data_IF_424959302443
#
_entry.id   IF_424959302443
#
_cell.length_a   1.000
_cell.length_b   1.000
_cell.length_c   1.000
_cell.angle_alpha   90.00
_cell.angle_beta   90.00
_cell.angle_gamma   90.00
#
_symmetry.space_group_name_H-M   'P 1'
#
loop_
_entity.id
_entity.type
_entity.pdbx_description
1 polymer ?
#
# COMPACT_ATOMS: atom_id res chain seq x y z
N UNK A 1 -9.59 -12.71 -1.68
CA UNK A 1 -10.21 -12.11 -0.95
C UNK A 1 -9.20 -12.28 0.76
N UNK A 2 -8.43 -10.87 1.37
CA UNK A 2 -7.92 -11.27 2.24
C UNK A 2 -8.52 -11.63 3.27
N UNK A 3 -8.47 -11.99 4.49
CA UNK A 3 -9.58 -11.87 5.42
C UNK A 3 -8.52 -11.96 7.05
N UNK A 4 -7.54 -12.17 7.43
CA UNK A 4 -7.07 -11.67 8.66
C UNK A 4 -5.75 -11.19 8.49
N UNK A 5 -5.06 -10.97 9.69
CA UNK A 5 -3.25 -10.54 9.73
C UNK A 5 -3.32 -10.61 10.75
N UNK A 6 -1.99 -11.24 11.01
CA UNK A 6 -1.64 -11.39 12.62
C UNK A 6 0.09 -10.53 12.32
N UNK A 7 0.05 -9.73 13.21
CA UNK A 7 1.91 -8.73 13.13
C UNK A 7 1.77 -9.66 14.64
N UNK A 8 3.58 -10.05 14.25
CA UNK A 8 4.41 -10.05 15.56
C UNK A 8 4.67 -8.94 15.67
N UNK A 9 5.65 -8.44 14.70
CA UNK A 9 6.23 -7.13 15.22
C UNK A 9 6.28 -6.34 13.84
N UNK A 10 6.06 -5.10 13.50
CA UNK A 10 5.71 -4.35 12.47
C UNK A 10 5.69 -2.57 13.55
N UNK A 11 6.25 -2.21 13.54
CA UNK A 11 6.27 -0.57 14.36
C UNK A 11 5.64 -0.47 15.81
N UNK A 12 4.13 -0.07 15.35
CA UNK A 12 3.69 0.16 16.41
C UNK A 12 2.64 -0.95 16.79
N UNK A 13 2.71 -2.39 16.41
CA UNK A 13 2.26 -3.57 16.64
C UNK A 13 3.27 -4.78 17.52
N UNK A 14 2.88 -4.96 18.48
CA UNK A 14 3.88 -6.56 19.23
C UNK A 14 2.69 -7.20 19.32
N UNK A 15 2.60 -8.58 19.26
CA UNK A 15 2.10 -9.87 18.75
C UNK A 15 0.84 -9.24 18.84
N UNK A 16 0.21 -8.54 18.07
CA UNK A 16 -1.20 -8.44 17.52
C UNK A 16 -1.30 -9.78 16.92
N UNK A 17 -2.56 -10.57 17.51
CA UNK A 17 -3.30 -12.12 16.87
C UNK A 17 -4.85 -11.72 16.31
N UNK A 18 -5.15 -11.86 14.95
CA UNK A 18 -6.89 -11.03 14.44
C UNK A 18 -7.14 -11.94 15.78
N UNK A 19 -6.98 -13.45 15.96
CA UNK A 19 -8.19 -14.24 16.33
C UNK A 19 -8.60 -14.01 17.79
N UNK A 20 -7.76 -13.47 18.50
CA UNK A 20 -7.93 -12.86 19.40
C UNK A 20 -8.65 -11.52 19.86
N UNK A 21 -7.75 -10.81 19.23
CA UNK A 21 -8.29 -9.16 19.05
C UNK A 21 -9.81 -9.05 17.79
N UNK A 22 -10.46 -9.55 16.89
CA UNK A 22 -11.70 -9.29 16.39
C UNK A 22 -12.86 -10.47 16.57
N UNK A 23 -13.38 -10.30 17.43
CA UNK A 23 -14.78 -10.76 17.84
C UNK A 23 -15.80 -10.52 17.66
N UNK A 24 -16.80 -11.06 17.61
CA UNK A 24 -18.27 -11.28 17.84
C UNK A 24 -18.78 -11.14 19.04
N UNK A 25 -20.11 -10.73 19.58
CA UNK A 25 -20.47 -11.00 20.92
C UNK A 25 -21.27 -12.47 21.14
N UNK A 26 -20.61 -13.21 20.37
CA UNK A 26 -20.72 -14.83 20.27
C UNK A 26 -19.69 -15.60 21.02
N UNK A 27 -18.60 -14.70 20.66
CA UNK A 27 -16.82 -15.01 20.48
C UNK A 27 -16.81 -15.47 19.62
N UNK A 28 -17.27 -14.90 18.29
CA UNK A 28 -16.72 -15.65 17.01
C UNK A 28 -15.43 -15.10 16.70
N UNK A 29 -14.72 -15.49 15.63
CA UNK A 29 -13.53 -14.65 15.15
C UNK A 29 -14.19 -14.47 13.99
N UNK A 30 -13.97 -12.56 13.66
CA UNK A 30 -14.45 -12.04 13.04
C UNK A 30 -13.33 -12.24 11.73
N UNK A 31 -13.81 -12.44 10.50
CA UNK A 31 -12.80 -11.77 9.25
C UNK A 31 -13.30 -10.45 8.79
N UNK A 32 -12.27 -10.08 7.95
CA UNK A 32 -12.58 -8.88 7.40
C UNK A 32 -13.32 -9.50 5.94
N UNK A 33 -14.37 -8.52 5.50
CA UNK A 33 -15.21 -8.29 4.95
C UNK A 33 -15.04 -7.87 3.40
N UNK A 34 -15.94 -7.80 2.63
CA UNK A 34 -16.03 -6.95 1.52
C UNK A 34 -15.51 -5.46 1.37
N UNK A 35 -16.23 -4.88 2.38
CA UNK A 35 -15.90 -3.47 2.91
C UNK A 35 -15.66 -3.49 4.54
N UNK A 36 -14.39 -2.53 5.01
CA UNK A 36 -14.12 -2.42 6.48
C UNK A 36 -13.74 -0.98 6.64
N UNK A 37 -14.44 -0.93 7.83
CA UNK A 37 -14.09 1.05 8.18
C UNK A 37 -13.51 0.40 9.68
N UNK A 38 -11.72 0.78 9.39
CA UNK A 38 -10.96 0.50 10.25
C UNK A 38 -10.79 2.03 10.54
N UNK A 39 -11.18 2.14 11.91
CA UNK A 39 -10.95 4.00 13.07
C UNK A 39 -10.42 3.28 14.02
N UNK A 40 -9.92 5.22 14.60
CA UNK A 40 -9.23 5.05 16.03
C UNK A 40 -8.51 6.20 15.82
N UNK A 41 -7.87 6.54 17.17
CA UNK A 41 -7.30 7.35 17.95
C UNK A 41 -6.26 7.58 17.12
N UNK A 42 -5.65 9.03 17.36
CA UNK A 42 -3.91 9.21 16.49
C UNK A 42 -3.33 8.27 17.12
N UNK A 43 -2.31 7.67 16.53
CA UNK A 43 -1.23 6.79 16.91
C UNK A 43 -1.70 5.43 17.14
N UNK A 44 -3.13 4.96 17.11
CA UNK A 44 -3.31 3.54 16.99
C UNK A 44 -2.96 2.54 15.87
N UNK A 45 -2.23 2.94 15.17
CA UNK A 45 -1.30 2.27 14.46
C UNK A 45 -2.24 1.78 12.67
N UNK A 46 -2.96 2.81 12.47
CA UNK A 46 -3.57 2.72 11.29
C UNK A 46 -2.59 2.99 9.96
N UNK A 47 -1.97 3.91 9.92
CA UNK A 47 -1.18 3.79 8.85
C UNK A 47 -0.06 2.73 9.20
N UNK A 48 0.44 1.94 10.15
CA UNK A 48 0.96 1.13 10.06
C UNK A 48 1.00 0.08 9.64
N UNK A 49 -0.78 -0.61 9.90
CA UNK A 49 -1.34 -1.39 9.19
C UNK A 49 -1.46 -1.18 7.44
N UNK A 50 -1.88 0.21 7.07
CA UNK A 50 -1.92 0.18 5.24
C UNK A 50 -0.31 0.20 5.23
N UNK A 51 0.36 0.23 5.59
CA UNK A 51 1.91 0.09 5.37
C UNK A 51 2.02 -1.51 4.88
N UNK A 52 1.61 -2.40 5.81
CA UNK A 52 1.66 -3.57 5.78
C UNK A 52 0.85 -4.44 4.30
N UNK A 53 -0.31 -3.42 3.71
CA UNK A 53 -0.88 -3.38 2.48
C UNK A 53 0.11 -3.07 1.22
N UNK A 54 0.62 -1.93 1.57
CA UNK A 54 1.46 -0.84 0.59
C UNK A 54 2.48 -2.56 0.50
N UNK A 55 3.46 -2.83 1.35
CA UNK A 55 4.01 -3.65 1.23
C UNK A 55 4.02 -4.99 0.19
N UNK A 56 3.07 -5.26 0.23
CA UNK A 56 2.19 -6.48 -0.58
C UNK A 56 2.12 -5.81 -2.40
N UNK A 57 1.68 -4.34 -2.09
CA UNK A 57 1.13 -3.74 -3.33
C UNK A 57 2.40 -3.62 -4.01
N UNK A 58 3.46 -3.18 -3.56
CA UNK A 58 4.75 -2.83 -3.90
C UNK A 58 5.92 -3.94 -4.23
N UNK A 59 5.54 -4.61 -3.51
CA UNK A 59 6.72 -6.19 -3.25
C UNK A 59 7.48 -5.76 -2.53
N UNK A 60 7.82 -4.26 -1.72
CA UNK A 60 9.00 -4.36 -1.04
C UNK A 60 8.73 -3.32 0.77
N UNK A 61 9.26 -4.44 1.39
CA UNK A 61 9.29 -3.67 2.94
C UNK A 61 10.10 -2.44 2.93
N UNK A 62 9.06 -1.32 4.32
CA UNK A 62 9.19 -0.05 4.07
C UNK A 62 11.17 -0.46 5.23
N UNK A 63 12.12 0.45 4.55
CA UNK A 63 13.27 0.30 4.85
C UNK A 63 13.50 0.63 6.44
N UNK A 64 12.86 1.73 7.40
CA UNK A 64 12.91 2.10 8.16
C UNK A 64 12.15 0.87 9.62
N UNK A 65 12.13 -0.02 9.16
CA UNK A 65 11.38 -1.00 10.02
C UNK A 65 12.14 -2.22 9.97
N UNK A 66 12.83 -2.15 11.34
CA UNK A 66 13.52 -3.40 11.62
C UNK A 66 12.83 -4.32 12.31
N UNK A 67 13.07 -5.87 11.81
CA UNK A 67 12.67 -7.20 11.77
C UNK A 67 11.27 -7.35 11.44
N UNK A 68 10.51 -6.61 10.06
CA UNK A 68 9.07 -6.95 10.36
C UNK A 68 8.72 -8.55 10.23
N UNK A 69 7.69 -8.67 10.88
CA UNK A 69 7.26 -9.65 10.95
C UNK A 69 5.56 -10.05 11.54
N UNK A 70 5.22 -10.46 10.20
CA UNK A 70 3.83 -10.50 9.57
C UNK A 70 3.00 -11.82 8.99
N UNK A 71 1.45 -12.11 9.13
CA UNK A 71 1.10 -12.99 8.12
C UNK A 71 -0.09 -12.20 7.72
N UNK A 72 -0.56 -12.36 6.42
CA UNK A 72 -1.68 -12.15 5.82
C UNK A 72 -2.29 -13.04 5.33
N UNK A 73 -3.16 -13.61 5.87
CA UNK A 73 -4.28 -14.54 5.44
C UNK A 73 -5.07 -14.75 4.65
N UNK A 74 -5.84 -15.14 3.54
CA UNK A 74 -6.65 -15.06 2.83
C UNK A 74 -7.18 -16.63 1.35
N UNK A 75 -7.36 -16.20 0.50
CA UNK A 75 -7.90 -16.94 -0.28
C UNK A 75 -6.93 -17.76 -1.42
N UNK A 76 -5.96 -16.72 -1.62
CA UNK A 76 -5.24 -17.08 -2.32
C UNK A 76 -3.86 -17.28 -2.02
N UNK A 77 -3.63 -17.93 -0.55
CA UNK A 77 -2.48 -18.09 0.05
C UNK A 77 -2.17 -17.02 1.31
N UNK A 78 -1.40 -17.86 2.02
CA UNK A 78 -0.44 -16.52 3.32
C UNK A 78 0.32 -15.83 2.70
N UNK A 79 0.30 -15.14 3.32
CA UNK A 79 1.67 -13.60 3.00
C UNK A 79 2.51 -13.15 3.58
N UNK A 80 3.69 -13.39 4.02
CA UNK A 80 4.52 -13.09 5.37
C UNK A 80 5.52 -11.93 4.82
N UNK A 81 6.20 -11.62 5.90
CA UNK A 81 7.34 -10.52 5.03
C UNK A 81 8.24 -11.12 4.13
N UNK A 82 8.33 -12.67 4.35
CA UNK A 82 9.47 -13.34 3.29
C UNK A 82 9.03 -13.34 1.87
N UNK A 83 8.08 -13.80 1.60
CA UNK A 83 7.24 -13.75 0.36
C UNK A 83 5.98 -12.70 -0.62
N UNK A 84 6.69 -11.21 -0.29
CA UNK A 84 5.47 -10.57 -0.15
C UNK A 84 5.30 -10.50 -2.04
N UNK A 85 6.99 -10.36 -2.59
CA UNK A 85 6.97 -10.70 -3.73
C UNK A 85 6.33 -11.66 -4.52
N UNK A 86 6.08 -13.09 -4.09
CA UNK A 86 5.36 -14.10 -4.58
C UNK A 86 3.91 -14.22 -4.37
N UNK A 87 3.14 -13.30 -4.22
CA UNK A 87 1.50 -13.81 -3.92
C UNK A 87 0.30 -13.21 -5.63
N UNK A 88 -0.72 -14.01 -5.00
CA UNK A 88 -1.69 -13.99 -6.32
C UNK A 88 -2.55 -12.74 -6.08
N UNK A 89 -2.38 -11.96 -4.72
CA UNK A 89 -3.37 -10.75 -4.92
C UNK A 89 -3.07 -9.60 -5.90
N UNK A 90 -4.17 -8.99 -6.15
CA UNK A 90 -4.06 -7.67 -7.02
C UNK A 90 -4.43 -6.40 -5.61
N UNK A 91 -3.31 -5.71 -5.18
CA UNK A 91 -3.43 -4.61 -4.03
C UNK A 91 -3.17 -3.21 -4.68
N UNK A 92 -4.23 -2.39 -4.36
CA UNK A 92 -3.66 -0.85 -4.31
C UNK A 92 -3.95 -0.06 -3.29
N UNK A 93 -3.14 0.58 -2.56
CA UNK A 93 -3.02 1.27 -1.67
C UNK A 93 -3.28 2.69 -1.80
N UNK A 94 -3.83 3.69 -1.68
CA UNK A 94 -3.75 4.93 -1.40
C UNK A 94 -3.55 5.43 -0.26
N UNK A 95 -2.59 5.55 0.29
CA UNK A 95 -1.71 6.14 1.75
C UNK A 95 -1.03 7.25 1.62
N UNK A 96 -0.73 7.86 2.14
CA UNK A 96 0.43 9.23 2.49
C UNK A 96 1.58 8.50 1.57
N UNK A 97 2.08 7.46 1.73
CA UNK A 97 3.70 7.17 1.10
C UNK A 97 3.13 7.40 -0.42
N UNK A 98 2.05 6.67 -0.89
CA UNK A 98 1.38 7.09 -2.17
C UNK A 98 1.30 8.07 -2.83
N UNK A 99 1.19 8.85 -1.98
CA UNK A 99 0.80 10.62 -2.33
C UNK A 99 2.18 11.38 -2.20
N UNK A 100 3.20 10.33 -1.35
CA UNK A 100 4.19 11.31 -0.98
C UNK A 100 5.12 11.18 -2.76
N UNK A 101 5.17 9.58 -3.06
CA UNK A 101 6.04 8.77 -4.14
C UNK A 101 4.92 9.47 -5.96
N UNK A 102 3.95 10.06 -5.62
CA UNK A 102 2.97 9.88 -6.81
C UNK A 102 2.88 12.10 -6.42
N UNK A 103 3.71 12.54 -6.50
CA UNK A 103 3.38 14.09 -6.53
C UNK A 103 2.68 14.85 -7.46
N UNK A 104 2.85 14.40 -8.31
CA UNK A 104 1.76 14.91 -10.16
C UNK A 104 0.50 14.53 -9.56
N UNK A 105 0.00 13.72 -8.50
CA UNK A 105 -0.99 13.70 -7.98
C UNK A 105 -1.85 14.90 -7.07
N UNK A 106 -1.13 15.37 -6.85
CA UNK A 106 -1.40 16.30 -5.72
C UNK A 106 -1.09 17.80 -5.77
N UNK A 107 -0.33 18.17 -6.67
CA UNK A 107 0.48 19.39 -6.70
C UNK A 107 0.80 20.41 -7.67
N UNK A 108 0.07 20.96 -8.98
CA UNK A 108 1.24 21.95 -9.56
C UNK A 108 0.86 23.01 -8.25
N UNK A 109 2.75 23.41 -8.19
CA UNK A 109 3.33 23.86 -6.98
C UNK A 109 3.31 25.28 -7.92
N UNK A 110 2.85 25.58 -9.18
CA UNK A 110 3.00 27.09 -9.82
C UNK A 110 1.21 27.70 -9.86
N UNK A 111 0.29 27.38 -10.32
CA UNK A 111 -0.84 27.77 -10.47
C UNK A 111 -2.33 27.44 -10.12
N UNK A 112 -2.13 26.66 -9.20
CA UNK A 112 -3.27 26.05 -7.75
C UNK A 112 -4.61 25.33 -8.78
N UNK A 113 -4.29 24.95 -9.90
CA UNK A 113 -5.12 24.06 -10.33
C UNK A 113 -5.22 22.67 -9.95
N UNK A 114 -6.21 21.95 -9.50
CA UNK A 114 -5.61 20.16 -8.82
C UNK A 114 -6.15 20.03 -10.75
N UNK A 115 -5.26 18.80 -11.20
CA UNK A 115 -5.00 17.94 -12.22
C UNK A 115 -5.85 17.38 -12.00
N UNK A 116 -7.57 17.43 -12.15
CA UNK A 116 -8.02 16.29 -12.31
C UNK A 116 -8.06 15.09 -12.64
N UNK A 117 -7.76 14.22 -11.65
CA UNK A 117 -6.96 12.99 -11.83
C UNK A 117 -6.15 12.40 -13.22
N UNK A 118 -5.36 12.21 -13.23
CA UNK A 118 -4.33 11.15 -13.70
C UNK A 118 -4.61 10.58 -13.78
N UNK A 119 -5.80 9.61 -14.86
CA UNK A 119 -6.58 8.51 -15.29
C UNK A 119 -5.72 8.22 -16.36
N UNK A 120 -4.51 7.17 -15.88
CA UNK A 120 -3.60 6.56 -17.10
C UNK A 120 -1.71 6.69 -16.67
N UNK A 121 -1.49 5.99 -16.04
CA UNK A 121 -0.64 5.71 -16.93
C UNK A 121 1.19 5.94 -16.30
N UNK A 122 1.56 5.76 -15.14
CA UNK A 122 3.02 5.34 -14.56
C UNK A 122 4.06 5.45 -16.26
N UNK A 123 3.64 4.61 -17.22
CA UNK A 123 3.90 3.93 -18.18
C UNK A 123 4.09 5.52 -19.16
N UNK A 124 3.17 6.45 -19.20
CA UNK A 124 2.98 7.51 -20.34
C UNK A 124 4.00 8.08 -19.72
N UNK A 125 4.10 8.71 -18.02
CA UNK A 125 5.13 9.37 -18.17
C UNK A 125 6.53 9.59 -18.23
N UNK A 126 6.75 7.82 -17.90
CA UNK A 126 8.36 7.80 -18.14
C UNK A 126 8.72 7.50 -19.87
N UNK A 127 7.48 7.14 -20.55
CA UNK A 127 7.52 7.65 -22.32
C UNK A 127 7.53 8.95 -22.38
N UNK A 128 6.91 10.11 -21.76
CA UNK A 128 7.36 11.45 -21.89
C UNK A 128 8.22 11.71 -21.61
N UNK A 129 8.73 11.22 -20.34
CA UNK A 129 10.21 12.16 -19.78
C UNK A 129 11.06 11.31 -20.85
N UNK A 130 11.15 10.30 -21.52
CA UNK A 130 11.98 9.82 -22.54
C UNK A 130 12.03 10.32 -23.93
N UNK A 131 10.69 11.03 -24.44
CA UNK A 131 10.83 11.77 -25.47
C UNK A 131 11.22 13.22 -25.38
N UNK A 132 10.87 13.97 -24.29
CA UNK A 132 11.24 15.12 -23.42
C UNK A 132 12.96 15.13 -23.98
N UNK A 133 13.34 13.97 -23.26
CA UNK A 133 15.13 13.87 -23.02
C UNK A 133 15.85 13.83 -24.83
N UNK A 134 14.71 13.03 -25.78
CA UNK A 134 15.11 12.83 -26.92
C UNK A 134 14.96 14.27 -27.85
N UNK A 135 14.22 14.76 -27.28
CA UNK A 135 14.14 16.26 -27.97
C UNK A 135 14.61 17.42 -27.22
N UNK A 136 15.40 17.15 -26.71
CA UNK A 136 16.42 18.21 -25.92
C UNK A 136 17.86 17.52 -26.83
N UNK A 137 17.79 17.18 -26.93
CA UNK A 137 18.98 16.45 -27.87
C UNK A 137 18.63 16.44 -29.50
N UNK A 138 17.98 17.22 -29.83
CA UNK A 138 17.59 16.94 -31.02
C UNK A 138 17.15 15.83 -31.99
N UNK A 139 16.79 14.97 -31.44
CA UNK A 139 16.37 13.62 -32.47
C UNK A 139 14.90 13.65 -32.05
N UNK A 140 14.09 13.83 -32.74
CA UNK A 140 12.64 13.95 -32.85
C UNK A 140 12.60 12.27 -33.23
N UNK A 141 12.20 11.22 -32.42
CA UNK A 141 11.30 9.76 -32.02
C UNK A 141 9.95 10.14 -32.99
N UNK A 142 10.62 9.40 -34.31
CA UNK A 142 9.50 8.81 -35.16
C UNK A 142 8.38 8.07 -34.06
#
# INVERSE_FOLDING_TARGET
>A
MITQIDIANFRSFDNFTWKTSFRDGGNNVQDLKRLNIIYGRNYSGKTTLSRIFRSLQTSQLPSDYSNPSFIVYGDKGNVDQTNISNHNYDIRVYNSDFVSDNPGFLVDKTDGEIKTFAIVGEKNKEIEDSIGAYKQRGIDPL
#
